data_IF_769242028991
#
_entry.id   IF_769242028991
#
_cell.length_a   1.000
_cell.length_b   1.000
_cell.length_c   1.000
_cell.angle_alpha   90.00
_cell.angle_beta   90.00
_cell.angle_gamma   90.00
#
_symmetry.space_group_name_H-M   'P 1'
#
loop_
_entity.id
_entity.type
_entity.pdbx_description
1 polymer ?
#
# COMPACT_ATOMS: atom_id res chain seq x y z
N UNK A 1 4.43 17.45 1.07
CA UNK A 1 2.40 17.02 1.39
C UNK A 1 2.45 16.87 3.28
N UNK A 2 1.36 16.63 3.58
CA UNK A 2 0.95 15.77 4.74
C UNK A 2 0.31 14.16 4.02
N UNK A 3 1.02 13.07 4.75
CA UNK A 3 0.82 11.94 4.13
C UNK A 3 -0.57 11.46 5.26
N UNK A 4 -1.29 10.39 4.58
CA UNK A 4 -2.50 9.89 5.36
C UNK A 4 -4.03 10.61 5.00
N UNK A 5 -3.82 12.15 4.80
CA UNK A 5 -4.90 12.99 4.18
C UNK A 5 -5.39 12.69 3.42
N UNK A 6 -4.84 11.99 2.23
CA UNK A 6 -5.01 12.35 0.85
C UNK A 6 -5.87 10.65 1.03
N UNK A 7 -5.81 9.37 1.53
CA UNK A 7 -6.94 8.22 1.76
C UNK A 7 -8.30 8.93 2.16
N UNK A 8 -8.37 9.03 3.54
CA UNK A 8 -8.97 9.80 4.00
C UNK A 8 -10.33 10.49 3.69
N UNK A 9 -9.66 11.87 2.85
CA UNK A 9 -10.33 12.45 1.56
C UNK A 9 -11.07 11.86 0.39
N UNK A 10 -10.24 10.97 0.04
CA UNK A 10 -10.77 10.49 -1.35
C UNK A 10 -12.06 9.80 -0.69
N UNK A 11 -12.28 8.66 0.49
CA UNK A 11 -13.46 8.07 0.66
C UNK A 11 -14.29 8.86 1.29
N UNK A 12 -14.31 10.26 1.66
CA UNK A 12 -15.19 11.26 1.78
C UNK A 12 -15.80 11.74 0.71
N UNK A 13 -14.73 12.27 -0.50
CA UNK A 13 -15.04 12.47 -1.64
C UNK A 13 -15.88 11.56 -2.65
N UNK A 14 -15.61 10.47 -2.41
CA UNK A 14 -16.57 9.08 -3.08
C UNK A 14 -18.11 9.04 -2.19
N UNK A 15 -17.72 9.27 -1.39
CA UNK A 15 -18.94 9.56 -0.72
C UNK A 15 -19.94 10.68 -0.81
N UNK A 16 -19.67 11.52 -1.13
CA UNK A 16 -20.22 12.99 -1.66
C UNK A 16 -20.50 13.00 -2.84
N UNK A 17 -19.97 12.32 -4.01
CA UNK A 17 -20.38 12.37 -4.70
C UNK A 17 -21.28 11.27 -5.20
N UNK A 18 -21.52 9.76 -4.16
CA UNK A 18 -22.74 9.49 -3.84
C UNK A 18 -23.81 10.30 -3.33
N UNK A 19 -24.07 11.03 -2.74
CA UNK A 19 -24.61 12.21 -1.90
C UNK A 19 -25.18 13.35 -3.38
N UNK A 20 -24.09 13.89 -3.68
CA UNK A 20 -25.04 14.40 -4.80
C UNK A 20 -25.69 14.67 -6.04
N UNK A 21 -25.56 13.00 -5.92
CA UNK A 21 -26.57 12.00 -7.07
C UNK A 21 -27.71 12.03 -6.63
N UNK A 22 -27.43 11.25 -5.17
CA UNK A 22 -28.81 10.78 -4.61
C UNK A 22 -29.74 11.93 -3.71
N UNK A 23 -29.13 12.81 -3.99
CA UNK A 23 -29.86 14.08 -3.55
C UNK A 23 -30.65 15.23 -4.44
N UNK A 24 -30.26 14.72 -6.16
CA UNK A 24 -30.24 15.52 -7.14
C UNK A 24 -29.66 16.89 -7.20
N UNK A 25 -28.48 17.09 -6.56
CA UNK A 25 -27.82 18.09 -6.80
C UNK A 25 -27.24 18.35 -7.51
N UNK A 26 -26.56 17.53 -8.36
CA UNK A 26 -25.45 17.21 -9.78
C UNK A 26 -25.45 15.79 -9.74
N UNK A 27 -25.64 15.51 -10.91
CA UNK A 27 -25.17 14.26 -11.42
C UNK A 27 -23.65 13.97 -11.52
N UNK A 28 -23.27 12.94 -10.58
CA UNK A 28 -21.37 13.01 -11.01
C UNK A 28 -21.62 11.47 -10.66
N UNK A 29 -22.64 10.39 -11.15
CA UNK A 29 -22.51 9.06 -11.52
C UNK A 29 -21.09 8.89 -12.15
N UNK A 30 -21.01 9.32 -13.08
CA UNK A 30 -19.67 8.29 -13.95
C UNK A 30 -18.51 9.40 -13.17
N UNK A 31 -18.53 10.05 -12.15
CA UNK A 31 -17.54 10.37 -11.47
C UNK A 31 -16.59 9.33 -10.67
N UNK A 32 -15.66 8.60 -10.88
CA UNK A 32 -14.67 7.95 -10.33
C UNK A 32 -13.38 8.47 -9.47
N UNK A 33 -13.48 8.61 -7.96
CA UNK A 33 -12.29 9.09 -6.84
C UNK A 33 -11.05 8.18 -7.29
N UNK A 34 -9.59 8.75 -7.54
CA UNK A 34 -8.49 7.92 -7.04
C UNK A 34 -7.92 8.22 -6.53
N UNK A 35 -7.32 7.77 -5.21
CA UNK A 35 -6.05 7.52 -4.52
C UNK A 35 -5.07 6.98 -4.63
N UNK A 36 -3.69 7.88 -4.66
CA UNK A 36 -2.61 7.22 -5.33
C UNK A 36 -1.61 7.21 -3.88
N UNK A 37 -1.11 6.25 -3.38
CA UNK A 37 -0.69 5.85 -2.22
C UNK A 37 0.85 5.89 -1.84
N UNK A 38 1.47 6.33 -1.30
CA UNK A 38 2.78 5.48 -0.36
C UNK A 38 2.32 4.04 0.03
N UNK A 39 3.20 2.62 0.11
CA UNK A 39 2.75 1.86 1.63
C UNK A 39 3.35 2.25 2.63
N UNK A 40 4.39 2.84 2.44
CA UNK A 40 4.98 3.23 4.05
C UNK A 40 3.70 4.68 4.34
N UNK A 41 3.45 5.05 3.52
CA UNK A 41 1.90 6.30 3.91
C UNK A 41 0.37 5.24 4.42
N UNK A 42 0.74 4.22 4.56
CA UNK A 42 -0.42 3.54 4.91
C UNK A 42 -0.03 3.10 6.37
N UNK A 43 0.72 3.18 6.75
CA UNK A 43 1.36 3.65 8.54
C UNK A 43 0.69 4.77 9.58
N UNK A 44 0.33 5.65 8.53
CA UNK A 44 -0.58 6.56 9.10
C UNK A 44 -2.27 6.17 9.46
N UNK A 45 -2.36 6.83 10.46
CA UNK A 45 -3.94 6.56 11.35
C UNK A 45 -4.75 6.64 10.45
N UNK A 46 -4.82 8.05 9.87
CA UNK A 46 -5.95 8.14 8.85
C UNK A 46 -6.01 7.50 7.58
N UNK A 47 -4.98 6.74 6.57
CA UNK A 47 -4.92 6.14 5.85
C UNK A 47 -5.94 4.63 5.81
N UNK A 48 -5.87 4.17 7.50
CA UNK A 48 -6.99 2.93 7.57
C UNK A 48 -8.00 3.19 7.93
N UNK A 49 -8.29 3.96 9.23
CA UNK A 49 -9.33 3.89 9.77
C UNK A 49 -10.77 4.42 9.25
N UNK A 50 -10.91 4.67 7.76
CA UNK A 50 -12.00 5.19 7.61
C UNK A 50 -12.01 4.00 6.16
N UNK A 51 -11.54 2.90 6.15
CA UNK A 51 -11.52 1.71 5.34
C UNK A 51 -13.29 1.36 5.17
N UNK A 52 -13.49 0.90 6.30
CA UNK A 52 -14.35 0.43 6.33
C UNK A 52 -15.83 1.12 6.17
N UNK A 53 -16.02 2.72 6.43
CA UNK A 53 -16.67 3.31 5.50
C UNK A 53 -17.07 3.21 4.47
N UNK A 54 -15.80 3.04 3.44
CA UNK A 54 -15.81 2.85 2.13
C UNK A 54 -16.71 1.46 1.56
N UNK A 55 -16.81 0.60 2.93
CA UNK A 55 -17.02 -0.64 2.02
C UNK A 55 -19.01 -0.63 2.47
N UNK A 56 -19.39 0.11 3.60
CA UNK A 56 -20.74 0.29 3.98
C UNK A 56 -21.48 1.14 3.56
N UNK A 57 -20.80 2.28 2.92
CA UNK A 57 -21.34 3.06 1.89
C UNK A 57 -21.25 2.46 0.53
N UNK A 58 -20.87 1.08 0.56
CA UNK A 58 -20.82 0.90 -1.26
C UNK A 58 -20.16 1.32 -2.22
N UNK A 59 -18.99 2.34 -1.93
CA UNK A 59 -18.12 2.87 -3.21
C UNK A 59 -17.49 2.48 -3.86
N UNK A 60 -18.03 1.81 -5.00
CA UNK A 60 -17.55 1.44 -6.33
C UNK A 60 -17.10 2.40 -7.29
N UNK A 61 -17.51 3.62 -6.49
CA UNK A 61 -17.29 4.71 -7.32
C UNK A 61 -15.45 5.30 -6.63
N UNK A 62 -14.42 4.40 -6.11
CA UNK A 62 -13.58 4.53 -5.34
C UNK A 62 -12.40 3.37 -5.75
N UNK A 63 -11.17 4.31 -6.08
CA UNK A 63 -10.19 3.28 -6.34
C UNK A 63 -8.88 3.53 -5.71
N UNK A 64 -8.07 3.14 -4.86
CA UNK A 64 -6.85 3.43 -3.89
C UNK A 64 -5.88 2.76 -4.93
N UNK A 65 -4.81 3.39 -5.17
CA UNK A 65 -3.62 3.23 -5.70
C UNK A 65 -2.08 3.09 -4.91
N UNK A 66 -1.88 2.10 -4.18
CA UNK A 66 -1.02 1.81 -2.92
C UNK A 66 0.12 1.84 -3.99
N UNK A 67 1.53 2.25 -4.33
CA UNK A 67 2.68 1.57 -4.54
C UNK A 67 3.78 1.44 -3.65
N UNK A 68 3.54 -0.18 -3.75
CA UNK A 68 4.28 -1.32 -3.05
C UNK A 68 5.39 -1.44 -3.05
N UNK A 69 6.33 0.30 -3.33
CA UNK A 69 7.72 -0.27 -3.52
C UNK A 69 8.61 -1.04 -2.79
N UNK A 70 7.99 -1.08 -1.62
CA UNK A 70 8.32 -2.01 0.00
C UNK A 70 9.26 -1.04 1.16
N UNK A 71 9.56 0.33 -0.07
CA UNK A 71 10.58 0.93 1.16
C UNK A 71 9.50 2.41 1.58
N UNK A 72 9.93 2.93 2.89
CA UNK A 72 9.25 4.30 3.22
C UNK A 72 10.80 5.23 3.27
N UNK A 73 11.06 6.28 3.29
CA UNK A 73 12.82 6.77 3.34
C UNK A 73 13.73 6.85 3.93
N UNK A 74 13.60 6.17 4.98
CA UNK A 74 14.51 5.37 6.27
C UNK A 74 14.91 3.66 5.49
N UNK A 75 14.29 3.62 5.05
CA UNK A 75 14.45 1.51 4.85
C UNK A 75 13.11 0.85 4.33
N UNK A 76 12.82 -0.03 4.39
CA UNK A 76 12.00 -1.07 4.17
C UNK A 76 10.97 -0.75 4.91
N UNK A 77 9.68 -0.79 5.01
CA UNK A 77 8.10 -0.61 5.40
C UNK A 77 8.32 -1.61 6.45
N UNK A 78 8.24 -2.73 5.90
CA UNK A 78 8.07 -4.49 7.00
C UNK A 78 9.36 -4.97 6.54
N UNK A 79 10.27 -4.45 7.18
CA UNK A 79 11.65 -5.58 6.76
C UNK A 79 11.90 -7.02 6.98
N UNK A 80 11.19 -7.69 8.41
CA UNK A 80 11.11 -8.66 8.13
C UNK A 80 9.92 -9.79 7.63
N UNK A 81 8.79 -9.19 7.53
CA UNK A 81 7.86 -8.96 7.25
C UNK A 81 7.16 -8.93 5.38
N UNK A 82 5.89 -8.84 5.13
CA UNK A 82 5.72 -8.55 4.02
C UNK A 82 4.08 -7.14 3.75
N UNK A 83 4.65 -6.42 3.24
CA UNK A 83 3.77 -5.30 3.55
C UNK A 83 2.78 -5.29 2.40
N UNK A 84 3.00 -5.86 1.20
CA UNK A 84 1.74 -6.10 0.19
C UNK A 84 0.69 -7.39 1.13
N UNK A 85 1.25 -8.11 1.86
CA UNK A 85 0.12 -9.21 2.25
C UNK A 85 -0.39 -8.64 3.87
N UNK A 86 0.30 -7.76 4.09
CA UNK A 86 -0.66 -7.45 5.60
C UNK A 86 -1.84 -6.39 4.93
N UNK A 87 -1.55 -5.08 4.22
CA UNK A 87 -2.39 -4.56 3.56
C UNK A 87 -3.68 -5.16 2.71
N UNK A 88 -3.34 -6.47 1.59
CA UNK A 88 -3.90 -7.55 1.33
C UNK A 88 -5.29 -7.67 2.47
N UNK A 89 -4.65 -8.28 4.04
CA UNK A 89 -5.39 -8.78 4.56
C UNK A 89 -5.99 -7.57 5.82
N UNK A 90 -5.51 -6.25 5.38
CA UNK A 90 -6.25 -5.37 6.34
C UNK A 90 -7.67 -4.82 5.13
N UNK A 91 -6.90 -4.51 3.80
CA UNK A 91 -8.21 -3.93 2.85
C UNK A 91 -9.24 -5.28 2.88
N UNK A 92 -8.75 -6.86 2.19
CA UNK A 92 -10.12 -7.57 2.48
C UNK A 92 -10.79 -7.83 4.05
N UNK A 93 -10.28 -7.58 4.77
CA UNK A 93 -10.74 -7.48 5.77
C UNK A 93 -11.41 -6.80 6.01
N UNK A 94 -11.42 -5.20 5.59
CA UNK A 94 -12.37 -4.20 5.76
C UNK A 94 -13.61 -3.87 4.43
N UNK A 95 -13.91 -5.42 3.88
CA UNK A 95 -14.73 -5.79 2.89
C UNK A 95 -14.22 -5.24 1.17
N UNK A 96 -13.08 -4.18 1.11
CA UNK A 96 -12.75 -3.90 -0.35
C UNK A 96 -12.69 -5.17 -1.01
N UNK A 97 -12.63 -4.73 -2.42
CA UNK A 97 -11.89 -5.73 -3.69
C UNK A 97 -10.80 -5.87 -3.76
N UNK A 98 -9.65 -6.85 -3.83
CA UNK A 98 -7.85 -6.52 -3.50
C UNK A 98 -7.56 -7.02 -4.79
N UNK A 99 -7.21 -6.27 -5.82
CA UNK A 99 -6.33 -6.50 -7.06
C UNK A 99 -4.81 -6.25 -6.54
N UNK A 100 -3.91 -7.17 -7.02
CA UNK A 100 -2.33 -7.35 -6.66
C UNK A 100 -1.76 -7.63 -8.18
N UNK A 101 -0.88 -6.47 -8.02
CA UNK A 101 -0.17 -6.22 -9.93
C UNK A 101 1.17 -6.39 -8.80
N UNK A 102 1.64 -7.36 -8.65
CA UNK A 102 3.13 -7.93 -7.97
C UNK A 102 4.15 -8.23 -9.32
N UNK A 103 4.13 -9.15 -10.22
CA UNK A 103 4.98 -9.38 -11.15
C UNK A 103 4.97 -9.25 -12.35
N UNK A 104 5.58 -9.03 -12.95
CA UNK A 104 5.54 -8.52 -14.63
C UNK A 104 5.63 -9.96 -15.23
N UNK A 105 6.01 -9.73 -16.96
CA UNK A 105 5.29 -11.07 -17.33
C UNK A 105 6.65 -11.84 -17.95
N UNK A 106 7.90 -11.53 -16.86
CA UNK A 106 9.31 -12.34 -17.44
C UNK A 106 8.73 -13.54 -16.32
N UNK A 107 7.85 -13.19 -15.35
CA UNK A 107 7.47 -14.52 -14.64
C UNK A 107 6.44 -15.27 -15.09
N UNK A 108 5.86 -14.66 -16.12
CA UNK A 108 4.49 -15.86 -15.91
C UNK A 108 4.78 -17.17 -16.90
N UNK A 109 6.57 -17.14 -17.56
CA UNK A 109 7.00 -18.30 -17.63
C UNK A 109 7.30 -19.45 -16.56
N UNK A 110 7.55 -18.53 -15.46
CA UNK A 110 8.43 -19.18 -14.32
C UNK A 110 6.65 -20.13 -13.57
N UNK A 111 6.23 -19.28 -13.44
CA UNK A 111 4.59 -19.90 -13.10
C UNK A 111 3.74 -20.97 -13.62
N UNK A 112 4.15 -21.12 -15.15
CA UNK A 112 3.88 -22.00 -16.35
C UNK A 112 4.74 -23.65 -15.95
N UNK A 113 6.03 -23.25 -15.40
CA UNK A 113 6.63 -24.46 -15.11
C UNK A 113 6.51 -24.68 -13.37
N UNK A 114 6.38 -23.99 -12.68
CA UNK A 114 5.46 -24.18 -11.32
C UNK A 114 4.46 -25.28 -10.76
N UNK A 115 4.04 -26.54 -11.52
CA UNK A 115 3.41 -27.58 -11.34
C UNK A 115 3.42 -28.01 -9.83
N UNK A 116 4.32 -27.84 -9.09
CA UNK A 116 4.05 -28.47 -7.39
C UNK A 116 3.73 -26.88 -6.37
N UNK A 117 3.47 -25.82 -7.14
CA UNK A 117 3.35 -24.52 -6.27
C UNK A 117 4.80 -24.50 -5.98
N UNK A 118 5.74 -24.67 -5.99
CA UNK A 118 6.74 -24.24 -4.95
C UNK A 118 7.59 -22.86 -5.10
N UNK A 119 7.51 -22.23 -6.79
CA UNK A 119 7.86 -21.23 -6.54
C UNK A 119 6.56 -20.15 -5.87
N UNK A 120 5.07 -20.61 -6.21
CA UNK A 120 4.34 -19.84 -5.05
C UNK A 120 4.52 -19.99 -3.72
N UNK A 121 4.92 -20.82 -3.31
CA UNK A 121 5.73 -20.93 -1.50
C UNK A 121 6.68 -19.97 -1.53
N UNK A 122 7.82 -20.28 -2.18
CA UNK A 122 9.03 -19.16 -1.73
C UNK A 122 8.87 -17.92 -1.74
N UNK A 123 8.26 -16.77 -2.80
CA UNK A 123 7.83 -16.07 -3.12
C UNK A 123 6.82 -15.32 -2.00
N UNK A 124 5.95 -16.27 -0.85
CA UNK A 124 5.03 -15.28 -0.19
C UNK A 124 6.08 -15.83 1.31
N UNK A 125 6.99 -16.63 1.54
CA UNK A 125 8.38 -16.42 2.11
C UNK A 125 9.21 -15.63 2.41
N UNK A 126 9.41 -15.08 1.05
CA UNK A 126 10.77 -14.25 1.29
C UNK A 126 10.23 -13.04 1.90
N UNK A 127 11.06 -12.29 2.84
CA UNK A 127 10.61 -10.98 3.50
C UNK A 127 11.08 -10.16 2.29
N UNK A 128 9.99 -8.83 2.77
CA UNK A 128 10.15 -7.59 1.84
C UNK A 128 11.76 -7.11 1.86
N UNK A 129 12.72 -7.10 2.94
CA UNK A 129 14.03 -6.74 2.84
C UNK A 129 15.25 -7.35 1.65
N UNK A 130 14.71 -9.42 1.75
CA UNK A 130 15.31 -9.75 1.30
C UNK A 130 15.29 -9.92 -0.25
N UNK A 131 13.37 -9.34 -0.53
CA UNK A 131 13.11 -8.80 -1.86
C UNK A 131 14.35 -7.48 -2.53
N UNK A 132 14.29 -6.80 -1.76
CA UNK A 132 14.98 -5.87 -2.36
C UNK A 132 16.99 -6.06 -2.14
N UNK A 133 16.94 -6.60 -1.75
CA UNK A 133 18.19 -7.76 -1.47
C UNK A 133 18.28 -8.02 -2.63
N UNK A 134 17.63 -8.53 -3.29
CA UNK A 134 17.98 -9.28 -5.04
C UNK A 134 18.08 -8.72 -5.62
N UNK A 135 17.01 -6.99 -5.67
CA UNK A 135 17.34 -6.34 -6.53
C UNK A 135 18.55 -5.66 -6.48
N UNK A 136 19.86 -6.07 -6.02
CA UNK A 136 20.89 -5.50 -6.09
C UNK A 136 22.13 -6.46 -6.39
N UNK A 137 21.66 -7.17 -6.51
CA UNK A 137 22.85 -8.50 -6.29
C UNK A 137 22.33 -9.58 -7.57
N UNK A 138 23.70 -9.87 -8.04
CA UNK A 138 23.63 -11.00 -9.09
C UNK A 138 22.92 -11.88 -9.35
N UNK A 139 23.25 -13.22 -10.81
CA UNK A 139 21.99 -13.86 -10.68
C UNK A 139 22.37 -14.99 -9.79
N UNK A 140 23.89 -15.04 -9.73
CA UNK A 140 24.39 -16.56 -8.92
C UNK A 140 24.23 -16.61 -7.03
N UNK A 141 23.82 -15.66 -6.70
CA UNK A 141 23.19 -14.84 -5.62
C UNK A 141 21.95 -15.59 -5.10
N UNK A 142 21.33 -14.97 -6.47
CA UNK A 142 19.97 -15.47 -6.81
C UNK A 142 19.49 -16.51 -6.53
N UNK A 143 20.56 -17.35 -8.01
CA UNK A 143 19.72 -19.01 -7.92
C UNK A 143 21.02 -19.88 -6.38
N UNK A 144 21.28 -19.20 -6.26
CA UNK A 144 21.88 -19.77 -4.33
C UNK A 144 20.82 -19.67 -3.52
N UNK A 145 20.40 -18.33 -3.17
CA UNK A 145 19.55 -17.74 -2.26
C UNK A 145 17.77 -17.54 -2.46
N UNK A 146 17.19 -17.67 -3.60
CA UNK A 146 15.83 -17.78 -3.74
C UNK A 146 15.77 -19.36 -4.50
N UNK A 147 16.24 -19.72 -5.47
CA UNK A 147 16.47 -21.02 -5.96
C UNK A 147 16.74 -21.92 -4.84
N UNK A 148 17.73 -22.12 -4.85
CA UNK A 148 18.53 -23.05 -4.04
C UNK A 148 17.84 -23.33 -2.44
N UNK A 149 16.70 -22.67 -1.49
CA UNK A 149 16.67 -23.39 -0.80
C UNK A 149 15.42 -24.38 -0.74
N UNK A 150 15.06 -24.89 -1.57
CA UNK A 150 13.86 -25.77 -2.26
C UNK A 150 14.73 -26.65 -3.33
N UNK A 151 14.94 -28.02 -3.52
CA UNK A 151 15.27 -28.88 -4.29
C UNK A 151 14.83 -28.59 -5.76
N UNK A 152 13.64 -28.41 -5.86
CA UNK A 152 12.21 -28.32 -6.70
C UNK A 152 12.15 -27.22 -7.59
N UNK A 153 12.97 -25.84 -6.99
CA UNK A 153 13.35 -24.83 -7.27
C UNK A 153 15.03 -24.81 -8.01
N UNK A 154 15.90 -25.60 -7.10
CA UNK A 154 17.46 -25.67 -7.88
C UNK A 154 17.36 -26.45 -8.99
N UNK A 155 16.26 -27.24 -9.39
CA UNK A 155 15.92 -28.03 -10.83
C UNK A 155 15.46 -26.54 -11.63
N UNK A 156 14.24 -26.25 -11.34
CA UNK A 156 13.70 -24.87 -12.11
C UNK A 156 14.73 -23.85 -13.01
N UNK A 157 15.87 -23.74 -11.51
CA UNK A 157 16.77 -22.67 -11.58
C UNK A 157 17.77 -22.93 -13.26
N UNK A 158 17.75 -24.67 -13.25
CA UNK A 158 18.96 -25.19 -14.35
C UNK A 158 18.25 -24.80 -15.60
N UNK A 159 16.76 -24.44 -16.17
CA UNK A 159 16.25 -24.22 -17.31
C UNK A 159 16.37 -22.56 -17.37
N UNK A 160 16.73 -21.92 -16.52
CA UNK A 160 17.12 -20.32 -16.48
C UNK A 160 18.46 -19.95 -16.89
N UNK A 161 18.55 -19.12 -17.57
CA UNK A 161 19.87 -18.34 -17.99
C UNK A 161 19.73 -17.01 -16.94
N UNK A 162 21.03 -16.79 -16.33
CA UNK A 162 21.38 -15.50 -15.59
C UNK A 162 20.90 -14.26 -16.41
N UNK A 163 20.44 -13.80 -17.39
CA UNK A 163 19.59 -12.73 -17.85
C UNK A 163 18.43 -13.16 -18.01
N UNK A 164 17.82 -14.41 -17.65
CA UNK A 164 16.68 -14.53 -17.28
C UNK A 164 16.07 -14.41 -15.91
N UNK A 165 16.93 -14.96 -14.56
CA UNK A 165 16.95 -14.33 -13.07
C UNK A 165 16.91 -12.51 -13.09
N UNK A 166 18.05 -12.20 -13.85
CA UNK A 166 17.98 -10.67 -13.61
C UNK A 166 16.66 -10.07 -14.32
N UNK A 167 16.46 -10.31 -15.25
CA UNK A 167 14.92 -9.97 -16.27
C UNK A 167 13.84 -10.00 -14.61
N UNK A 168 13.64 -11.01 -14.14
CA UNK A 168 12.46 -11.46 -13.28
C UNK A 168 12.72 -10.42 -11.96
N UNK A 169 13.58 -10.07 -11.33
CA UNK A 169 14.00 -9.53 -10.22
C UNK A 169 14.40 -7.98 -10.29
N UNK A 170 14.95 -8.27 -11.61
CA UNK A 170 15.33 -6.58 -11.83
C UNK A 170 14.59 -5.66 -12.52
N UNK A 171 14.57 -6.29 -12.92
CA UNK A 171 13.00 -5.13 -14.35
C UNK A 171 11.60 -5.60 -13.82
N UNK A 172 11.39 -6.74 -14.18
CA UNK A 172 9.83 -7.21 -14.30
C UNK A 172 8.95 -7.45 -12.96
N UNK A 173 8.66 -6.20 -12.45
CA UNK A 173 7.48 -6.14 -11.42
C UNK A 173 6.40 -5.44 -12.44
N UNK A 174 5.12 -5.75 -11.78
CA UNK A 174 3.52 -6.19 -12.56
C UNK A 174 3.33 -4.20 -12.31
N UNK A 175 3.96 -3.64 -11.60
CA UNK A 175 3.70 -2.34 -11.47
C UNK A 175 4.45 -0.90 -12.52
N UNK A 176 5.52 -1.77 -13.02
CA UNK A 176 6.48 -1.06 -14.41
C UNK A 176 5.33 -1.69 -15.28
N UNK A 177 4.74 -2.61 -15.39
CA UNK A 177 3.99 -3.08 -17.10
C UNK A 177 2.65 -2.50 -17.68
N UNK A 178 2.90 -1.71 -18.62
CA UNK A 178 1.77 -1.46 -19.10
C UNK A 178 0.51 -2.16 -18.85
N UNK A 179 0.75 -3.58 -19.40
CA UNK A 179 -0.51 -4.73 -19.71
C UNK A 179 -1.39 -4.90 -18.21
N UNK A 180 0.58 -5.34 -17.26
CA UNK A 180 -0.70 -5.68 -15.84
C UNK A 180 -1.32 -4.60 -15.11
N UNK A 181 -0.80 -3.29 -15.46
CA UNK A 181 -1.18 -1.73 -14.78
C UNK A 181 -2.46 -1.75 -15.26
N UNK A 182 -2.16 -1.74 -16.93
CA UNK A 182 -3.75 -1.33 -17.31
C UNK A 182 -5.20 -2.87 -16.89
N UNK A 183 -4.81 -4.11 -16.75
CA UNK A 183 -5.48 -5.36 -16.63
C UNK A 183 -5.92 -4.52 -14.82
N UNK A 184 -5.37 -4.50 -13.68
CA UNK A 184 -5.52 -4.16 -12.78
C UNK A 184 -6.61 -2.78 -12.89
N UNK A 185 -6.21 -1.75 -13.35
CA UNK A 185 -7.42 -0.70 -13.48
C UNK A 185 -8.54 -0.97 -14.36
N UNK A 186 -8.57 -2.03 -15.00
CA UNK A 186 -9.95 -2.40 -15.81
C UNK A 186 -10.50 -3.26 -15.31
N UNK A 187 -9.96 -4.12 -14.18
CA UNK A 187 -10.60 -5.29 -13.42
C UNK A 187 -11.29 -4.05 -11.96
N UNK A 188 -10.73 -2.72 -11.63
CA UNK A 188 -10.89 -2.06 -10.69
C UNK A 188 -12.60 -1.21 -10.90
N UNK A 189 -11.98 -0.67 -12.20
CA UNK A 189 -13.73 0.06 -13.16
C UNK A 189 -14.50 -1.11 -13.13
N UNK A 190 -14.37 -2.10 -13.13
CA UNK A 190 -15.21 -3.08 -13.82
C UNK A 190 -15.96 -4.22 -12.61
N UNK A 191 -15.34 -3.98 -11.33
CA UNK A 191 -16.18 -4.14 -10.08
C UNK A 191 -16.85 -3.03 -9.74
N UNK A 192 -18.09 -3.76 -8.50
CA UNK A 192 -19.30 -3.10 -8.16
C UNK A 192 -19.17 -3.39 -6.86
N UNK A 193 -20.68 -2.61 -6.02
CA UNK A 193 -20.78 -2.52 -4.66
C UNK A 193 -20.25 -2.81 -3.80
N UNK A 194 -18.75 -2.48 -3.92
CA UNK A 194 -17.46 -2.34 -3.06
C UNK A 194 -16.44 -1.49 -3.48
N UNK A 195 -15.67 -0.73 -2.64
CA UNK A 195 -14.51 -0.04 -3.20
C UNK A 195 -13.13 -1.12 -3.54
N UNK A 196 -12.30 -0.41 -4.06
CA UNK A 196 -11.51 -1.30 -4.48
C UNK A 196 -9.87 -0.90 -4.15
N UNK A 197 -9.26 -1.81 -3.85
CA UNK A 197 -7.11 -1.13 -3.86
C UNK A 197 -6.73 -2.29 -4.98
N UNK A 198 -5.79 -1.34 -5.61
CA UNK A 198 -4.59 -1.94 -6.43
C UNK A 198 -3.32 -1.55 -5.55
N UNK A 199 -3.14 -2.79 -5.49
CA UNK A 199 -1.46 -3.00 -4.81
C UNK A 199 -0.53 -3.23 -5.41
N UNK A 200 0.27 -2.29 -6.39
CA UNK A 200 0.78 -2.22 -7.21
C UNK A 200 2.55 -2.18 -7.00
N UNK A 201 3.43 -3.21 -7.18
CA UNK A 201 4.59 -3.97 -6.67
C UNK A 201 5.15 -3.00 -7.79
N UNK A 202 6.41 -1.95 -7.19
CA UNK A 202 7.29 -1.51 -7.90
C UNK A 202 9.24 -1.52 -7.55
N UNK A 203 10.09 -0.69 -8.05
CA UNK A 203 10.91 -0.58 -7.20
C UNK A 203 10.98 0.48 -7.02
N UNK A 204 11.43 1.52 -6.05
CA UNK A 204 12.08 3.08 -5.56
C UNK A 204 13.09 3.08 -6.40
N UNK A 205 13.30 4.59 -6.98
CA UNK A 205 14.29 4.86 -8.27
C UNK A 205 14.60 4.06 -9.56
N UNK A 206 13.79 3.22 -9.85
CA UNK A 206 13.29 2.79 -11.08
C UNK A 206 13.63 3.70 -12.24
N UNK A 207 14.45 3.07 -13.24
CA UNK A 207 15.50 4.18 -14.21
C UNK A 207 16.24 5.10 -13.48
N UNK A 208 16.35 5.62 -12.41
CA UNK A 208 17.36 6.38 -12.16
C UNK A 208 18.87 5.30 -12.02
N UNK A 209 19.16 4.88 -12.46
CA UNK A 209 20.46 4.29 -12.29
C UNK A 209 20.76 2.79 -11.49
N UNK A 210 21.86 2.60 -11.72
CA UNK A 210 22.27 1.54 -10.30
C UNK A 210 22.37 2.71 -9.04
N UNK A 211 23.14 3.44 -8.73
CA UNK A 211 22.90 4.24 -8.16
C UNK A 211 21.73 4.96 -7.11
N UNK A 212 20.70 4.36 -7.87
CA UNK A 212 19.05 4.92 -7.08
C UNK A 212 18.45 3.73 -7.17
N UNK A 213 18.34 2.34 -7.62
CA UNK A 213 17.64 1.80 -7.97
C UNK A 213 17.61 0.85 -6.35
N UNK A 214 16.43 0.87 -5.57
CA UNK A 214 16.17 -0.04 -4.40
C UNK A 214 17.08 0.28 -3.46
N UNK A 215 18.12 1.50 -3.71
CA UNK A 215 18.86 1.53 -2.37
C UNK A 215 18.51 2.62 -1.52
N UNK A 216 18.39 2.37 -0.19
CA UNK A 216 18.41 3.16 0.47
C UNK A 216 19.74 4.61 0.24
N UNK A 217 19.36 5.64 -0.67
CA UNK A 217 19.96 6.66 -0.88
C UNK A 217 19.97 7.65 0.44
N UNK A 218 20.49 7.81 1.36
CA UNK A 218 20.48 8.85 2.54
C UNK A 218 19.45 10.24 2.22
N UNK A 219 19.05 10.91 2.60
CA UNK A 219 18.12 12.39 2.43
C UNK A 219 19.06 13.20 1.85
N UNK A 220 20.12 12.88 1.90
CA UNK A 220 21.15 14.26 1.27
C UNK A 220 21.29 13.66 -0.30
N UNK A 221 21.00 13.23 -1.35
CA UNK A 221 21.37 12.63 -2.54
C UNK A 221 20.07 13.03 -3.08
N UNK A 222 19.80 14.91 -2.68
CA UNK A 222 18.23 15.17 -3.41
C UNK A 222 18.96 15.54 -5.02
N UNK A 223 19.83 14.95 -5.94
CA UNK A 223 20.37 15.01 -6.94
C UNK A 223 20.66 13.98 -7.42
N UNK A 224 20.62 13.98 -8.73
CA UNK A 224 21.22 12.85 -9.89
C UNK A 224 22.47 13.54 -10.38
N UNK A 225 23.55 13.48 -10.28
CA UNK A 225 24.85 13.60 -11.02
C UNK A 225 24.29 13.87 -12.48
N UNK A 226 25.18 14.60 -13.37
CA UNK A 226 25.39 14.58 -15.09
C UNK A 226 24.85 13.23 -15.47
N UNK A 227 26.35 12.33 -15.06
CA UNK A 227 26.44 11.02 -15.87
C UNK A 227 25.05 10.60 -15.48
N UNK A 228 24.39 10.24 -14.18
CA UNK A 228 23.42 9.67 -13.59
C UNK A 228 21.79 10.10 -14.44
N UNK A 229 22.07 11.15 -14.95
CA UNK A 229 21.21 11.58 -15.80
C UNK A 229 21.59 11.35 -17.45
N UNK A 230 22.45 11.42 -17.65
CA UNK A 230 22.72 10.55 -19.60
C UNK A 230 22.48 9.06 -19.12
N UNK A 231 22.55 8.15 -18.05
CA UNK A 231 22.57 6.79 -18.00
C UNK A 231 21.15 6.43 -17.86
N UNK A 232 20.22 7.85 -17.17
CA UNK A 232 18.30 7.57 -17.34
C UNK A 232 18.36 8.37 -18.54
N UNK A 233 19.04 9.17 -19.15
CA UNK A 233 18.76 9.06 -20.65
C UNK A 233 18.48 8.49 -21.41
N UNK A 234 20.06 7.43 -21.65
CA UNK A 234 19.91 6.34 -22.66
C UNK A 234 19.45 5.72 -22.51
N UNK A 235 19.09 5.02 -21.16
CA UNK A 235 17.78 4.13 -20.43
C UNK A 235 16.60 4.41 -21.11
N UNK A 236 16.02 5.26 -21.03
CA UNK A 236 14.56 6.16 -21.83
C UNK A 236 14.90 6.35 -22.86
N UNK A 237 15.57 6.38 -23.67
CA UNK A 237 15.30 6.74 -24.79
C UNK A 237 15.37 7.55 -25.17
N UNK A 238 15.60 8.75 -24.84
CA UNK A 238 15.36 10.17 -24.89
C UNK A 238 16.16 11.14 -25.46
N UNK A 239 15.86 11.83 -26.80
CA UNK A 239 16.15 12.98 -27.61
C UNK A 239 16.98 13.68 -27.09
N UNK A 240 18.27 13.43 -26.61
CA UNK A 240 19.46 14.83 -26.35
C UNK A 240 20.49 14.19 -26.37
N UNK A 241 20.93 15.13 -26.91
CA UNK A 241 22.02 14.69 -27.36
C UNK A 241 23.32 15.39 -26.47
N UNK A 242 24.49 14.81 -25.91
CA UNK A 242 25.63 15.41 -24.60
C UNK A 242 25.74 16.75 -24.70
N UNK A 243 25.75 17.05 -26.14
CA UNK A 243 26.15 18.40 -26.04
C UNK A 243 24.90 19.74 -25.68
N UNK A 244 24.12 19.21 -24.98
CA UNK A 244 22.60 19.81 -24.83
C UNK A 244 22.56 19.76 -22.77
N UNK A 245 24.32 19.09 -22.19
CA UNK A 245 24.44 19.11 -21.01
C UNK A 245 25.31 20.39 -20.61
N UNK A 246 25.05 21.66 -21.10
CA UNK A 246 26.29 22.49 -20.75
C UNK A 246 25.63 22.88 -19.45
N UNK A 247 27.22 23.67 -19.14
CA UNK A 247 27.23 24.37 -17.33
C UNK A 247 26.47 23.16 -16.39
N UNK A 248 26.77 21.64 -16.21
CA UNK A 248 26.23 20.78 -15.36
C UNK A 248 24.41 20.85 -15.41
N UNK A 249 23.97 21.52 -16.41
CA UNK A 249 22.60 21.70 -16.31
C UNK A 249 21.89 20.64 -17.00
N UNK A 250 21.06 19.89 -16.32
CA UNK A 250 19.51 19.24 -17.77
C UNK A 250 18.94 19.60 -18.62
N UNK A 251 19.21 19.73 -19.68
CA UNK A 251 17.85 19.90 -20.40
C UNK A 251 16.31 19.62 -20.43
N UNK A 252 15.38 20.82 -20.44
CA UNK A 252 13.92 19.78 -20.73
C UNK A 252 13.92 20.03 -22.21
N UNK A 253 13.56 18.38 -22.72
CA UNK A 253 13.09 17.76 -23.67
C UNK A 253 11.30 18.58 -24.31
N UNK A 254 11.08 19.20 -24.92
CA UNK A 254 9.99 18.91 -25.93
C UNK A 254 9.37 18.28 -26.96
N UNK A 255 8.95 17.28 -26.94
CA UNK A 255 9.39 15.76 -28.15
C UNK A 255 8.90 16.36 -29.60
N UNK A 256 7.89 17.83 -29.73
CA UNK A 256 7.80 18.39 -30.78
C UNK A 256 5.71 18.12 -31.12
N UNK A 257 5.63 19.29 -31.44
CA UNK A 257 4.55 19.43 -32.30
C UNK A 257 3.28 18.42 -32.66
N UNK A 258 4.25 18.22 -33.31
CA UNK A 258 4.09 16.79 -34.79
C UNK A 258 4.46 15.80 -34.54
N UNK A 259 4.67 15.25 -33.02
CA UNK A 259 5.27 14.32 -32.87
C UNK A 259 4.20 12.84 -32.34
N UNK A 260 4.65 12.10 -32.80
CA UNK A 260 3.24 11.08 -32.54
C UNK A 260 3.30 10.96 -31.10
N UNK A 261 4.19 10.87 -30.20
CA UNK A 261 3.56 11.31 -28.54
C UNK A 261 2.56 12.40 -28.40
N UNK A 262 2.64 13.37 -29.17
CA UNK A 262 1.79 14.57 -29.04
C UNK A 262 0.23 14.49 -29.62
N UNK A 263 0.17 13.62 -30.87
CA UNK A 263 -0.88 13.67 -31.80
C UNK A 263 -2.06 12.60 -31.20
N UNK A 264 -1.21 11.73 -30.41
CA UNK A 264 -2.30 10.55 -28.99
C UNK A 264 -2.76 11.52 -28.32
N UNK A 265 -2.22 12.25 -27.70
CA UNK A 265 -2.92 12.83 -26.00
C UNK A 265 -3.69 13.57 -27.16
N UNK A 266 -4.22 14.43 -28.07
CA UNK A 266 -5.20 15.22 -28.85
C UNK A 266 -6.27 14.34 -29.44
N UNK A 267 -6.21 13.28 -29.67
CA UNK A 267 -7.18 12.04 -30.03
C UNK A 267 -7.89 11.41 -29.15
N UNK A 268 -6.94 11.26 -28.34
CA UNK A 268 -8.27 10.65 -27.42
C UNK A 268 -8.59 11.70 -26.38
N UNK A 269 -9.23 13.07 -26.70
CA UNK A 269 -9.90 13.40 -25.68
C UNK A 269 -11.41 13.81 -26.88
N UNK A 270 -12.46 13.44 -26.69
CA UNK A 270 -13.59 13.42 -27.36
C UNK A 270 -13.90 15.13 -27.92
N UNK A 271 -14.05 15.75 -28.72
CA UNK A 271 -14.37 17.03 -28.60
C UNK A 271 -15.86 17.67 -27.78
N UNK A 272 -16.50 16.52 -27.20
CA UNK A 272 -17.80 17.15 -26.25
C UNK A 272 -17.23 17.08 -24.63
N UNK A 273 -16.00 16.42 -24.68
CA UNK A 273 -15.36 16.53 -23.52
C UNK A 273 -14.85 18.19 -22.39
N UNK A 274 -14.65 19.03 -24.27
CA UNK A 274 -14.23 20.23 -24.10
C UNK A 274 -15.18 21.04 -23.40
N UNK A 275 -16.30 21.27 -22.84
CA UNK A 275 -17.23 22.68 -22.43
C UNK A 275 -16.16 23.68 -22.76
N UNK A 276 -16.97 24.74 -23.68
CA UNK A 276 -16.37 26.37 -23.79
C UNK A 276 -16.20 26.69 -22.64
N UNK A 277 -15.18 27.30 -22.09
CA UNK A 277 -15.16 28.58 -20.94
C UNK A 277 -16.41 29.30 -20.83
N UNK A 278 -17.10 29.50 -20.13
CA UNK A 278 -18.00 30.45 -20.07
C UNK A 278 -17.26 32.00 -20.31
N UNK A 279 -17.78 32.68 -21.13
CA UNK A 279 -16.85 34.04 -21.31
C UNK A 279 -16.83 34.83 -19.94
N UNK A 280 -15.71 35.22 -19.45
CA UNK A 280 -15.39 36.53 -18.38
C UNK A 280 -16.53 37.59 -18.37
N UNK A 281 -17.37 37.28 -17.64
CA UNK A 281 -18.68 38.39 -17.56
C UNK A 281 -18.16 39.88 -16.97
N UNK A 282 -17.03 40.36 -17.47
CA UNK A 282 -16.30 41.67 -17.49
C UNK A 282 -17.21 43.00 -17.69
N UNK A 283 -18.37 42.56 -16.64
CA UNK A 283 -19.28 43.54 -15.91
C UNK A 283 -19.80 44.17 -14.32
N UNK A 284 -18.25 44.08 -13.57
CA UNK A 284 -18.62 44.80 -12.63
C UNK A 284 -18.80 46.49 -12.18
N UNK A 285 -20.30 46.18 -12.49
CA UNK A 285 -21.06 47.72 -12.37
C UNK A 285 -21.15 48.27 -11.09
N UNK A 286 -20.16 49.05 -10.30
CA UNK A 286 -20.05 49.46 -8.89
C UNK A 286 -21.31 50.19 -8.55
N UNK A 287 -22.21 49.72 -8.00
CA UNK A 287 -23.26 50.01 -7.21
C UNK A 287 -22.73 51.40 -6.24
N UNK A 288 -23.03 52.55 -6.69
CA UNK A 288 -22.66 53.36 -5.53
C UNK A 288 -24.79 53.60 -4.70
N UNK A 289 -24.78 53.46 -3.82
CA UNK A 289 -25.65 53.91 -3.45
C UNK A 289 -25.35 55.44 -2.98
N UNK A 290 -26.72 56.18 -2.72
CA UNK A 290 -26.70 57.73 -2.32
C UNK A 290 -26.22 58.12 -0.74
N UNK A 291 -25.46 58.79 -0.04
CA UNK A 291 -24.82 59.30 0.87
C UNK A 291 -25.72 60.59 1.09
N UNK A 292 -26.56 60.37 2.13
CA UNK A 292 -27.63 60.99 2.36
C UNK A 292 -27.07 61.33 4.09
N UNK A 293 -26.50 62.90 4.14
CA UNK A 293 -26.04 63.44 5.69
C UNK A 293 -27.40 63.59 6.39
N UNK A 294 -27.21 63.01 7.50
CA UNK A 294 -27.70 64.22 8.51
C UNK A 294 -26.83 63.45 10.09
N UNK A 295 -26.68 64.68 10.74
CA UNK A 295 -26.11 64.24 11.86
C UNK A 295 -26.92 64.33 13.09
N UNK A 296 -27.03 63.56 14.74
CA UNK A 296 -27.96 63.19 15.51
C UNK A 296 -28.21 64.32 16.47
N UNK A 297 -29.58 64.13 17.05
CA UNK A 297 -30.07 64.52 18.29
C UNK A 297 -29.03 63.21 19.25
N UNK A 298 -29.30 64.21 20.99
CA UNK A 298 -28.16 63.12 21.99
C UNK A 298 -29.19 62.74 22.64
N UNK A 299 -29.26 61.42 23.67
CA UNK A 299 -29.67 61.70 25.05
C UNK A 299 -29.37 60.30 25.92
N UNK A 300 -28.28 60.56 26.80
CA UNK A 300 -28.00 59.44 27.94
C UNK A 300 -27.72 58.01 28.26
N UNK A 301 -27.00 57.76 28.38
CA UNK A 301 -26.17 56.75 29.31
C UNK A 301 -26.81 56.14 29.76
N UNK A 302 -27.47 54.79 30.50
CA UNK A 302 -27.04 54.26 31.82
C UNK A 302 -26.11 53.25 32.11
N UNK A 303 -25.74 52.48 33.40
CA UNK A 303 -24.36 52.57 33.72
C UNK A 303 -24.06 50.46 33.25
N UNK A 304 -22.70 50.55 32.86
CA UNK A 304 -22.38 48.35 32.46
C UNK A 304 -23.35 47.82 33.57
N UNK A 305 -23.23 46.23 33.01
CA UNK A 305 -23.26 45.19 34.10
C UNK A 305 -21.75 44.76 33.23
N UNK A 306 -20.95 44.08 33.87
CA UNK A 306 -19.91 43.46 33.54
C UNK A 306 -19.80 41.82 34.38
N UNK A 307 -19.31 40.92 33.15
CA UNK A 307 -19.66 39.36 33.90
C UNK A 307 -18.61 39.07 33.67
N UNK A 308 -18.04 37.36 35.18
CA UNK A 308 -16.76 37.30 35.87
C UNK A 308 -16.51 35.92 34.79
N UNK A 309 -15.22 35.40 34.45
CA UNK A 309 -14.44 34.77 34.71
C UNK A 309 -14.52 33.97 35.48
N UNK A 310 -13.67 32.80 35.59
CA UNK A 310 -12.77 31.76 34.75
C UNK A 310 -13.51 30.10 35.09
N UNK A 311 -13.10 29.40 34.00
CA UNK A 311 -12.88 28.06 34.70
C UNK A 311 -11.40 27.36 33.70
N UNK A 312 -10.54 26.66 34.58
CA UNK A 312 -9.38 25.70 34.05
C UNK A 312 -9.45 24.21 34.19
N UNK A 313 -8.57 23.79 33.52
CA UNK A 313 -8.10 22.05 33.63
C UNK A 313 -7.66 21.57 35.22
N UNK A 314 -8.37 20.17 35.08
CA UNK A 314 -7.69 19.54 36.47
C UNK A 314 -7.65 18.27 35.59
N UNK A 315 -6.50 17.31 35.63
CA UNK A 315 -6.28 16.20 35.21
C UNK A 315 -5.48 15.25 36.65
N UNK A 316 -5.86 13.75 36.99
CA UNK A 316 -5.23 13.04 37.72
C UNK A 316 -5.42 11.59 37.49
N UNK A 317 -3.83 11.49 37.51
CA UNK A 317 -3.68 9.98 37.24
C UNK A 317 -3.75 9.01 38.26
N UNK A 318 -4.05 7.76 38.34
CA UNK A 318 -3.79 6.79 39.68
C UNK A 318 -2.48 5.34 39.32
N UNK A 319 -2.09 5.07 40.23
CA UNK A 319 -0.68 4.77 39.87
C UNK A 319 -1.09 2.54 40.50
N UNK A 320 -0.76 1.84 39.94
CA UNK A 320 -0.98 0.60 41.06
C UNK A 320 -0.23 0.76 42.14
N UNK A 321 -0.63 -0.16 43.40
CA UNK A 321 0.40 -0.78 44.36
C UNK A 321 -0.81 -2.05 45.19
N UNK A 322 -0.30 -3.33 45.09
CA UNK A 322 -1.11 -4.32 46.16
C UNK A 322 -0.51 -4.46 47.37
N UNK A 323 -1.40 -4.73 48.27
CA UNK A 323 -1.02 -5.12 49.51
C UNK A 323 -2.54 -6.11 50.44
N UNK A 324 -1.68 -6.87 51.47
CA UNK A 324 -2.61 -7.99 51.53
C UNK A 324 -3.95 -7.99 52.60
N UNK A 325 -4.82 -9.64 52.65
CA UNK A 325 -5.98 -9.55 53.52
C UNK A 325 -5.36 -9.71 55.07
N UNK A 326 -6.10 -9.67 56.07
CA UNK A 326 -6.92 -10.77 56.33
C UNK A 326 -8.24 -10.63 56.70
N UNK A 327 -9.52 -11.34 56.68
CA UNK A 327 -9.37 -12.88 57.45
C UNK A 327 -9.94 -12.03 59.19
N UNK A 328 -11.33 -12.13 59.62
CA UNK A 328 -12.19 -13.37 59.27
C UNK A 328 -13.54 -12.91 60.52
N UNK A 329 -14.89 -13.45 60.71
CA UNK A 329 -15.06 -14.98 60.43
C UNK A 329 -16.30 -15.76 60.65
N UNK A 330 -17.07 -16.50 60.35
CA UNK A 330 -18.23 -17.13 60.58
C UNK A 330 -20.15 -16.53 60.17
N UNK A 331 -20.99 -17.17 60.59
CA UNK A 331 -20.88 -18.66 60.52
C UNK A 331 -22.49 -19.39 60.39
N UNK A 332 -22.22 -20.36 60.30
CA UNK A 332 -24.08 -21.36 60.25
C UNK A 332 -24.66 -21.08 58.85
N UNK A 333 -26.01 -22.40 57.91
CA UNK A 333 -25.75 -23.55 58.49
C UNK A 333 -26.22 -24.34 57.47
N UNK A 334 -25.74 -25.83 57.28
CA UNK A 334 -26.22 -26.66 56.17
C UNK A 334 -27.07 -27.53 57.32
N UNK A 335 -27.72 -28.13 56.76
CA UNK A 335 -28.38 -29.45 55.86
C UNK A 335 -28.74 -29.69 54.54
N UNK A 336 -28.79 -30.67 53.40
CA UNK A 336 -28.67 -32.33 53.72
C UNK A 336 -28.78 -32.82 52.11
N UNK A 337 -27.72 -33.93 51.87
CA UNK A 337 -28.01 -34.77 51.17
C UNK A 337 -28.65 -34.74 50.00
N UNK A 338 -28.06 -35.28 48.74
CA UNK A 338 -27.00 -36.61 48.66
C UNK A 338 -27.41 -36.60 47.09
N UNK A 339 -26.10 -37.12 46.13
CA UNK A 339 -25.77 -37.32 44.92
C UNK A 339 -25.36 -39.37 45.21
N UNK A 340 -25.44 -39.98 44.33
CA UNK A 340 -24.86 -39.85 42.46
C UNK A 340 -25.63 -41.25 42.43
N UNK A 341 -25.74 -41.17 40.63
CA UNK A 341 -25.23 -41.97 39.94
C UNK A 341 -24.79 -41.34 38.21
N UNK A 342 -23.32 -42.05 37.67
CA UNK A 342 -22.96 -43.04 37.35
C UNK A 342 -23.25 -43.68 35.79
N UNK A 343 -22.15 -43.19 35.14
CA UNK A 343 -22.17 -44.15 34.17
C UNK A 343 -20.63 -44.41 33.54
N UNK A 344 -20.14 -45.09 33.82
CA UNK A 344 -18.14 -45.31 33.55
C UNK A 344 -17.55 -46.01 32.73
N UNK A 345 -16.18 -45.89 32.47
CA UNK A 345 -15.53 -45.64 31.57
C UNK A 345 -15.04 -47.60 31.33
N UNK A 346 -14.44 -48.07 29.96
CA UNK A 346 -13.98 -49.35 30.02
C UNK A 346 -12.82 -48.83 28.91
N UNK A 347 -11.86 -49.83 28.87
CA UNK A 347 -10.53 -49.06 28.73
C UNK A 347 -9.34 -50.53 28.50
N UNK A 348 -9.08 -50.34 26.69
CA UNK A 348 -7.80 -50.52 26.17
C UNK A 348 -7.60 -52.35 26.70
N UNK A 349 -6.63 -52.80 26.47
CA UNK A 349 -5.75 -53.65 24.75
C UNK A 349 -5.86 -54.88 24.19
N UNK A 350 -5.00 -54.79 23.33
CA UNK A 350 -4.60 -56.10 23.26
C UNK A 350 -3.58 -56.21 22.22
N UNK A 351 -2.46 -57.14 22.52
CA UNK A 351 -1.28 -57.00 21.62
C UNK A 351 -0.72 -58.79 21.64
N UNK A 352 -0.20 -59.07 20.54
CA UNK A 352 0.64 -60.02 19.79
C UNK A 352 1.93 -60.04 19.76
N UNK A 353 3.53 -59.92 19.64
CA UNK A 353 4.22 -60.65 20.14
C UNK A 353 4.06 -61.89 19.24
N UNK A 354 5.43 -62.70 18.45
CA UNK A 354 6.73 -62.70 19.11
C UNK A 354 7.81 -63.14 17.93
N UNK A 355 9.07 -62.36 17.75
CA UNK A 355 10.07 -62.69 19.21
C UNK A 355 11.45 -62.94 18.44
N UNK A 356 12.24 -62.86 18.99
CA UNK A 356 14.14 -63.29 18.84
C UNK A 356 14.47 -62.78 17.44
N UNK A 357 15.95 -62.85 17.27
CA UNK A 357 17.45 -62.62 18.16
C UNK A 357 18.56 -61.55 18.13
N UNK A 358 19.33 -62.19 18.81
CA UNK A 358 21.02 -61.23 18.71
C UNK A 358 22.11 -62.02 18.86
N UNK A 359 23.04 -61.67 17.71
CA UNK A 359 24.31 -61.77 18.02
C UNK A 359 25.11 -61.00 16.89
N UNK A 360 26.21 -60.68 16.92
CA UNK A 360 27.49 -60.36 16.70
C UNK A 360 27.90 -60.51 15.05
N UNK A 361 29.17 -59.98 14.68
CA UNK A 361 30.39 -59.12 15.11
C UNK A 361 31.23 -58.72 13.64
N UNK A 362 31.69 -57.75 13.91
CA UNK A 362 33.00 -57.61 13.56
C UNK A 362 32.45 -56.49 11.91
N UNK A 363 33.00 -55.61 11.44
CA UNK A 363 34.72 -54.77 11.78
C UNK A 363 35.48 -55.36 10.69
N UNK A 364 36.02 -54.37 9.43
CA UNK A 364 37.22 -54.56 9.11
C UNK A 364 37.38 -53.59 8.25
N UNK A 365 38.36 -52.35 7.90
CA UNK A 365 39.11 -51.74 7.60
C UNK A 365 39.40 -50.69 8.50
N UNK A 366 40.99 -50.51 8.94
CA UNK A 366 42.07 -49.81 7.34
C UNK A 366 41.70 -48.34 6.26
N UNK A 367 42.28 -47.55 7.15
CA UNK A 367 43.41 -47.24 7.53
C UNK A 367 43.70 -46.24 8.87
#
# INVERSE_FOLDING_TARGET
MSMGLGPISAIYQARFNRYLTSRGIKDVSDSHVWAFLGDGEMDEPESTTALTLASREQLDNLTFVVNCNLQRLDGPVRANFKIVQELEAQFRGAGWNVIKTLWGTAWDELFQLDTTGALVRRLREVPDAQVQTYQTRDAAYIRQDFFGKDPVLAEMAKLLSDDKILECFHLSRGGHESRKVYAAYKAALAHKGAPTVILAQTVKGHTLGEGFASKNANHQMKKLSVDEFKAMRDRLELPISDAQFTDGQVPYVHPGADSPRCATSRSAVPPSAVRPRPAACTRWRRCRSPRTRRSPPSTRVPARRTWPPPWRSSASSRTWSATRRPASAGCRSSPTRRAPSVWRASSRPSASTRRWARRTSRSTATS
#
